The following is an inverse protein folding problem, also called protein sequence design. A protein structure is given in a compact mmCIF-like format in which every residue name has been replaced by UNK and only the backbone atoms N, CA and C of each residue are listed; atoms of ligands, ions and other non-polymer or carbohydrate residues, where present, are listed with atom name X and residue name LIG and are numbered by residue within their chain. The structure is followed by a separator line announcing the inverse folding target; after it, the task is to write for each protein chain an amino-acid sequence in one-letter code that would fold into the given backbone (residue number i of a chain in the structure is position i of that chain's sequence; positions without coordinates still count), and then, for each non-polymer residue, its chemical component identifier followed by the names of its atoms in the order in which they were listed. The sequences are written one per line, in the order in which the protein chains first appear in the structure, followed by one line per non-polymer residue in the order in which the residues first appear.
data_IF_357177216268
#
_entry.id   IF_357177216268
#
_cell.length_a   1.000
_cell.length_b   1.000
_cell.length_c   1.000
_cell.angle_alpha   90.00
_cell.angle_beta   90.00
_cell.angle_gamma   90.00
#
_symmetry.space_group_name_H-M   'P 1'
#
loop_
_entity.id
_entity.type
_entity.pdbx_description
1 polymer ?
#
# COMPACT_ATOMS: atom_id res chain seq x y z
N UNK A 1 -0.87 17.80 -19.90
CA UNK A 1 -1.23 17.78 -18.00
C UNK A 1 -0.30 16.95 -17.55
N UNK A 2 0.31 17.48 -16.65
CA UNK A 2 1.26 16.47 -16.06
C UNK A 2 0.56 16.91 -14.51
N UNK A 3 0.63 15.51 -13.70
CA UNK A 3 0.03 15.54 -12.08
C UNK A 3 0.78 16.71 -10.98
N UNK A 4 -0.05 16.92 -10.45
CA UNK A 4 0.68 17.62 -8.92
C UNK A 4 1.26 18.92 -9.34
N UNK A 5 0.62 19.38 -10.92
CA UNK A 5 1.28 20.76 -11.28
C UNK A 5 2.93 20.72 -11.79
N UNK A 6 2.98 19.68 -12.11
CA UNK A 6 4.51 18.85 -13.12
C UNK A 6 5.62 18.47 -11.83
N UNK A 7 4.77 17.96 -10.57
CA UNK A 7 5.70 17.25 -9.53
C UNK A 7 5.34 15.72 -9.49
N UNK A 8 4.29 15.53 -10.16
CA UNK A 8 4.20 14.21 -10.46
C UNK A 8 2.71 13.25 -9.86
N UNK A 9 2.25 12.65 -9.76
CA UNK A 9 1.16 12.14 -9.14
C UNK A 9 1.91 11.04 -8.54
N UNK A 10 1.35 10.28 -7.06
CA UNK A 10 1.69 9.91 -6.31
C UNK A 10 0.34 8.41 -6.30
N UNK A 11 0.88 7.11 -6.46
CA UNK A 11 0.04 5.73 -6.43
C UNK A 11 0.54 4.99 -5.76
N UNK A 12 -0.50 4.60 -4.92
CA UNK A 12 0.09 3.91 -4.03
C UNK A 12 -0.83 2.74 -3.97
N UNK A 13 -0.31 1.49 -3.63
CA UNK A 13 -0.73 -0.39 -4.09
C UNK A 13 -0.40 -0.65 -2.72
N UNK A 14 -1.21 -1.71 -2.79
CA UNK A 14 -0.93 -2.72 -1.65
C UNK A 14 -0.27 -4.12 -2.39
N UNK A 15 0.80 -4.66 -1.72
CA UNK A 15 0.99 -5.67 -2.10
C UNK A 15 1.17 -6.56 -3.12
N UNK A 16 -0.85 -7.39 -1.63
CA UNK A 16 -1.62 -8.54 -2.49
C UNK A 16 -1.77 -9.20 -1.17
N UNK A 17 -2.42 -10.40 -1.10
CA UNK A 17 -3.65 -11.31 -0.60
C UNK A 17 -3.31 -12.68 -0.31
N UNK A 18 -2.86 -13.10 -1.57
CA UNK A 18 -2.02 -14.63 -2.04
C UNK A 18 -1.49 -15.24 -1.29
N UNK A 19 -0.95 -15.02 -0.02
CA UNK A 19 0.36 -15.11 0.72
C UNK A 19 0.16 -16.93 0.91
N UNK A 20 -1.23 -17.31 1.61
CA UNK A 20 -1.78 -19.08 1.39
C UNK A 20 -0.89 -19.60 0.46
N UNK A 21 -1.55 -19.03 -0.95
CA UNK A 21 -1.27 -20.05 -2.22
C UNK A 21 0.05 -19.51 -2.76
N UNK A 22 1.32 -19.30 -1.64
CA UNK A 22 2.67 -19.28 -2.20
C UNK A 22 2.43 -18.14 -3.31
N UNK A 23 1.57 -16.71 -3.06
CA UNK A 23 1.77 -15.49 -4.25
C UNK A 23 2.68 -14.80 -4.31
N UNK A 24 3.51 -14.45 -5.29
CA UNK A 24 4.53 -13.24 -5.21
C UNK A 24 4.07 -12.00 -5.80
N UNK A 25 4.08 -10.75 -5.23
CA UNK A 25 3.41 -9.51 -5.75
C UNK A 25 4.24 -8.89 -7.03
N UNK A 26 5.78 -9.65 -7.23
CA UNK A 26 6.42 -9.27 -8.84
C UNK A 26 5.61 -10.04 -10.23
N UNK A 27 4.35 -10.58 -9.89
CA UNK A 27 3.24 -11.62 -10.95
C UNK A 27 2.67 -10.30 -10.85
N UNK A 28 2.00 -9.51 -9.68
CA UNK A 28 1.07 -8.36 -10.57
C UNK A 28 1.74 -6.86 -10.98
N UNK A 29 1.33 -7.18 -12.03
CA UNK A 29 1.85 -5.95 -12.76
C UNK A 29 1.67 -4.25 -12.71
N UNK A 30 1.18 -4.22 -11.56
CA UNK A 30 0.18 -3.05 -10.59
C UNK A 30 1.04 -2.70 -9.69
N UNK A 31 1.42 -3.98 -8.91
CA UNK A 31 2.34 -3.74 -7.35
C UNK A 31 3.57 -3.63 -8.07
N UNK A 32 4.30 -4.28 -9.20
CA UNK A 32 5.39 -4.63 -9.42
C UNK A 32 6.07 -3.63 -11.05
N UNK A 33 5.16 -3.00 -11.30
CA UNK A 33 5.62 -1.56 -12.32
C UNK A 33 5.86 -0.78 -12.09
N UNK A 34 7.14 -0.27 -12.23
CA UNK A 34 7.22 0.95 -11.64
C UNK A 34 6.80 1.73 -12.42
N UNK A 35 5.74 2.72 -12.25
CA UNK A 35 5.08 3.47 -13.06
C UNK A 35 6.38 4.96 -13.42
N UNK A 36 6.98 4.30 -14.33
CA UNK A 36 7.71 4.96 -15.10
C UNK A 36 7.20 4.96 -16.33
N UNK A 37 6.78 6.24 -17.25
CA UNK A 37 6.37 6.57 -18.64
C UNK A 37 7.83 6.80 -18.83
N UNK A 38 8.37 5.96 -19.25
CA UNK A 38 9.75 5.72 -19.94
C UNK A 38 9.32 6.85 -21.35
N UNK A 39 9.89 8.03 -20.80
CA UNK A 39 10.33 8.83 -22.00
C UNK A 39 11.32 9.77 -21.70
N UNK A 40 12.69 9.48 -21.71
CA UNK A 40 13.84 10.24 -21.80
C UNK A 40 13.91 11.77 -21.18
N UNK A 41 13.10 11.28 -19.74
CA UNK A 41 13.30 12.49 -18.90
C UNK A 41 12.83 12.44 -17.28
N UNK A 42 12.72 13.55 -16.58
CA UNK A 42 12.89 12.76 -14.92
C UNK A 42 11.63 11.91 -14.58
N UNK A 43 12.21 11.61 -13.45
CA UNK A 43 10.16 10.54 -12.89
C UNK A 43 9.43 10.85 -13.00
N UNK A 44 8.73 11.62 -13.77
CA UNK A 44 6.84 11.90 -12.68
C UNK A 44 6.09 11.24 -12.09
N UNK A 45 5.97 10.05 -12.35
CA UNK A 45 5.05 9.64 -11.35
C UNK A 45 5.85 8.46 -10.05
N UNK A 46 5.59 8.26 -9.14
CA UNK A 46 5.97 6.98 -8.09
C UNK A 46 5.10 6.24 -7.72
N UNK A 47 5.34 4.86 -7.80
CA UNK A 47 4.16 3.81 -7.46
C UNK A 47 5.25 3.57 -5.73
N UNK A 48 4.10 3.50 -5.15
CA UNK A 48 4.77 3.03 -3.05
C UNK A 48 3.64 1.59 -3.36
N UNK A 49 4.32 0.56 -3.24
CA UNK A 49 3.86 -0.67 -3.43
C UNK A 49 3.66 -1.25 -1.68
N UNK A 50 3.03 -1.44 -0.78
CA UNK A 50 2.77 -1.23 0.65
C UNK A 50 2.27 -2.63 0.94
N UNK A 51 3.61 -3.33 1.89
CA UNK A 51 3.20 -4.41 2.04
C UNK A 51 1.95 -4.16 3.84
N UNK A 52 2.17 -5.27 4.18
CA UNK A 52 1.21 -5.24 6.01
C UNK A 52 2.26 -6.07 6.97
N UNK A 53 2.17 -5.76 8.41
CA UNK A 53 2.69 -6.21 8.90
C UNK A 53 1.61 -6.72 10.22
N UNK A 54 1.98 -7.50 10.52
CA UNK A 54 1.17 -8.10 12.51
C UNK A 54 1.15 -6.91 13.41
N UNK A 55 0.58 -6.51 14.52
CA UNK A 55 1.26 -5.98 15.60
C UNK A 55 2.53 -6.16 16.01
N UNK A 56 3.52 -7.60 15.35
CA UNK A 56 4.47 -8.07 16.18
C UNK A 56 5.51 -7.80 15.15
N UNK A 57 4.99 -7.06 14.10
CA UNK A 57 5.88 -6.74 13.17
C UNK A 57 6.17 -7.87 11.88
N UNK A 58 5.77 -8.99 12.09
CA UNK A 58 5.52 -10.22 11.42
C UNK A 58 4.70 -9.95 10.18
N UNK A 59 5.14 -10.67 9.24
CA UNK A 59 4.07 -10.47 7.91
C UNK A 59 3.13 -11.78 8.62
N UNK A 60 1.66 -11.23 8.14
CA UNK A 60 0.54 -11.99 8.40
C UNK A 60 0.59 -12.89 7.60
N UNK A 61 -0.41 -13.85 7.23
CA UNK A 61 -0.50 -15.44 6.79
C UNK A 61 -1.29 -14.95 5.23
N UNK A 62 -1.58 -13.84 5.30
CA UNK A 62 -2.03 -13.47 3.43
C UNK A 62 -1.32 -12.67 2.58
N UNK A 63 -0.32 -12.35 3.73
CA UNK A 63 1.00 -11.29 2.81
C UNK A 63 1.50 -11.52 1.52
N UNK A 64 1.49 -10.72 0.33
CA UNK A 64 2.62 -11.42 -0.31
C UNK A 64 3.57 -10.59 -0.26
N UNK A 65 5.04 -11.00 -0.70
CA UNK A 65 6.08 -10.37 -0.78
C UNK A 65 7.07 -10.36 -1.84
N UNK A 66 7.62 -9.43 -2.52
CA UNK A 66 8.36 -9.17 -3.46
C UNK A 66 9.09 -8.01 -3.71
N UNK A 67 10.54 -8.24 -4.50
CA UNK A 67 11.44 -6.80 -4.76
C UNK A 67 10.70 -5.31 -4.75
N UNK A 68 9.24 -5.51 -5.11
CA UNK A 68 9.00 -4.03 -5.38
C UNK A 68 7.94 -3.96 -4.01
N UNK A 69 7.88 -4.50 -2.65
CA UNK A 69 7.50 -3.55 -1.63
C UNK A 69 8.31 -3.12 -0.93
N UNK A 70 7.72 -1.83 -0.44
CA UNK A 70 8.85 -0.50 -0.50
C UNK A 70 8.84 0.13 0.64
N UNK A 71 7.29 -0.43 1.94
CA UNK A 71 7.21 -0.52 3.04
C UNK A 71 6.06 -1.22 3.55
N UNK A 72 5.60 -1.06 4.69
CA UNK A 72 4.81 -2.36 5.21
C UNK A 72 3.74 -1.48 6.39
N UNK A 73 2.46 -1.37 6.69
CA UNK A 73 1.59 -0.58 7.47
C UNK A 73 1.27 -1.66 8.23
N UNK A 74 1.02 -1.62 9.97
CA UNK A 74 1.10 -2.43 10.81
C UNK A 74 -0.45 -2.74 11.14
N UNK A 75 -0.78 -3.47 11.24
CA UNK A 75 -1.69 -3.78 11.62
C UNK A 75 -2.66 -3.77 13.10
N UNK A 76 -3.77 -3.32 13.27
CA UNK A 76 -3.88 -3.28 15.10
C UNK A 76 -3.66 -4.76 15.59
N UNK A 77 -3.75 -4.88 17.15
CA UNK A 77 -3.47 -5.88 18.19
C UNK A 77 -4.71 -6.94 17.63
N UNK A 78 -3.98 -8.64 17.99
CA UNK A 78 -4.63 -9.38 17.55
C UNK A 78 -6.15 -9.64 18.05
N UNK A 79 -6.56 -8.44 19.12
CA UNK A 79 -7.64 -8.14 19.53
C UNK A 79 -8.91 -7.93 18.70
N UNK A 80 -8.31 -6.73 17.74
CA UNK A 80 -8.79 -6.33 16.87
C UNK A 80 -8.75 -6.68 15.19
N UNK A 81 -7.64 -7.85 15.26
CA UNK A 81 -7.50 -8.31 14.14
C UNK A 81 -7.87 -7.67 12.55
N UNK A 82 -7.07 -7.17 12.62
CA UNK A 82 -6.87 -5.62 11.26
C UNK A 82 -7.04 -4.22 11.97
N UNK A 83 -7.32 -3.35 11.11
CA UNK A 83 -7.59 -1.96 10.94
C UNK A 83 -8.99 -1.73 11.45
N UNK A 84 -8.86 -0.70 12.48
CA UNK A 84 -10.19 -0.41 12.99
C UNK A 84 -10.29 1.06 12.21
N UNK A 85 -11.46 0.89 11.07
CA UNK A 85 -12.40 1.71 10.20
C UNK A 85 -13.37 1.88 10.31
N UNK A 86 -14.26 3.17 8.98
CA UNK A 86 -15.66 3.34 8.88
C UNK A 86 -16.00 2.35 7.99
N UNK A 87 -17.24 1.65 8.20
CA UNK A 87 -17.89 1.25 7.55
C UNK A 87 -19.13 1.73 7.19
N UNK A 88 -19.87 1.02 5.43
CA UNK A 88 -21.50 1.69 4.86
C UNK A 88 -22.24 1.53 6.14
N UNK A 89 -22.92 2.63 5.97
CA UNK A 89 -24.15 2.73 7.02
C UNK A 89 -24.08 3.30 8.61
N UNK A 90 -22.76 3.83 8.75
CA UNK A 90 -22.39 4.90 9.95
C UNK A 90 -21.81 3.70 11.05
N UNK A 91 -20.96 2.50 10.46
CA UNK A 91 -20.37 1.59 11.20
C UNK A 91 -19.30 1.65 11.05
N UNK A 92 -18.52 0.90 12.36
CA UNK A 92 -17.20 0.34 12.41
C UNK A 92 -16.96 -0.48 12.37
N UNK A 93 -15.91 -0.94 11.67
CA UNK A 93 -15.82 -2.43 11.14
C UNK A 93 -13.65 -2.74 11.04
N UNK A 94 -13.57 -3.97 11.73
CA UNK A 94 -11.76 -4.32 12.16
C UNK A 94 -11.96 -4.54 10.13
N UNK A 95 -11.15 -3.99 9.53
CA UNK A 95 -10.71 -4.69 8.10
C UNK A 95 -9.30 -5.39 8.16
N UNK A 96 -9.05 -6.40 7.65
CA UNK A 96 -7.98 -7.00 7.29
C UNK A 96 -7.52 -7.15 6.04
N UNK A 97 -5.73 -7.25 5.89
CA UNK A 97 -5.51 -7.46 4.07
C UNK A 97 -4.60 -6.00 3.85
N UNK A 98 -3.62 -6.48 3.04
CA UNK A 98 -2.78 -5.23 2.70
C UNK A 98 -3.80 -4.33 1.58
N UNK A 99 -4.75 -4.27 1.55
CA UNK A 99 -6.23 -3.52 0.92
C UNK A 99 -6.12 -2.58 2.45
N UNK A 100 -6.05 -3.07 3.29
CA UNK A 100 -6.01 -2.17 4.54
C UNK A 100 -5.09 -0.98 4.58
N UNK A 101 -3.71 -1.70 4.48
CA UNK A 101 -2.28 -1.11 4.72
C UNK A 101 -2.08 0.23 3.28
N UNK A 102 -2.56 0.02 2.33
CA UNK A 102 -2.68 0.73 0.70
C UNK A 102 -3.23 2.41 1.76
N UNK A 103 -4.03 2.10 1.58
CA UNK A 103 -5.37 3.71 2.11
C UNK A 103 -4.49 4.52 3.62
N UNK A 104 -4.01 3.28 4.76
CA UNK A 104 -2.85 4.15 5.40
C UNK A 104 -2.04 4.62 5.16
N UNK A 105 -0.91 4.19 4.17
CA UNK A 105 0.29 4.89 3.64
C UNK A 105 -0.16 6.20 2.70
N UNK A 106 -1.15 5.84 1.75
CA UNK A 106 -1.06 6.87 1.31
C UNK A 106 -2.01 8.45 2.30
N UNK A 107 -2.40 7.78 3.52
CA UNK A 107 -2.71 9.12 4.38
C UNK A 107 -0.72 9.34 5.17
N UNK A 108 -0.47 9.03 5.06
CA UNK A 108 0.75 9.19 5.72
C UNK A 108 1.43 10.08 4.48
N UNK A 109 1.56 10.08 3.14
CA UNK A 109 1.99 10.32 2.50
C UNK A 109 1.31 11.48 2.45
N UNK A 110 0.45 11.79 2.23
CA UNK A 110 -0.50 12.85 2.33
C UNK A 110 0.08 13.83 3.97
N UNK A 111 0.12 13.51 5.01
CA UNK A 111 1.07 14.17 5.90
C UNK A 111 2.26 14.67 5.67
N UNK A 112 2.95 14.43 4.98
CA UNK A 112 3.95 14.14 4.27
C UNK A 112 4.01 15.42 3.50
N UNK A 113 3.10 15.43 2.21
CA UNK A 113 3.27 16.23 1.52
C UNK A 113 2.24 17.46 2.08
N UNK A 114 1.93 17.68 3.21
CA UNK A 114 1.40 19.19 3.65
C UNK A 114 2.48 19.27 4.77
N UNK A 115 3.39 18.92 5.29
CA UNK A 115 4.57 19.25 6.02
C UNK A 115 5.67 20.41 5.15
N UNK A 116 5.28 20.01 3.73
CA UNK A 116 6.43 20.79 2.54
C UNK A 116 5.67 21.64 1.99
#
# INVERSE_FOLDING_TARGET
MHGRRGLGSLYVWASGNGGLEDDDCAMDGYASNLHTVRGYGPILELLITLGVATSTGAPPWYAEGCSAVMAAVTEGPKTTNGMVTTDVGDKCVSFSGSSAAAPLGAAILALVLEAK
#
